data_IF_991936451164
#
_entry.id   IF_991936451164
#
_cell.length_a   1.000
_cell.length_b   1.000
_cell.length_c   1.000
_cell.angle_alpha   90.00
_cell.angle_beta   90.00
_cell.angle_gamma   90.00
#
_symmetry.space_group_name_H-M   'P 1'
#
loop_
_entity.id
_entity.type
_entity.pdbx_description
1 polymer ?
#
# COMPACT_ATOMS: atom_id res chain seq x y z
N UNK A 1 3.65 16.37 10.43
CA UNK A 1 4.76 15.97 9.61
C UNK A 1 4.51 14.46 9.49
N UNK A 2 4.73 13.57 10.53
CA UNK A 2 4.71 11.97 10.93
C UNK A 2 3.60 11.53 10.31
N UNK A 3 2.55 11.95 10.46
CA UNK A 3 1.09 11.58 10.03
C UNK A 3 1.40 11.41 8.64
N UNK A 4 1.83 12.79 7.72
CA UNK A 4 1.61 12.34 6.15
C UNK A 4 2.93 11.61 5.51
N UNK A 5 4.05 11.55 6.48
CA UNK A 5 5.36 10.49 6.19
C UNK A 5 4.83 8.99 6.34
N UNK A 6 4.06 8.62 7.32
CA UNK A 6 3.21 7.14 7.61
C UNK A 6 2.22 6.97 6.41
N UNK A 7 1.40 7.91 6.34
CA UNK A 7 0.69 7.31 4.95
C UNK A 7 1.15 7.61 3.50
N UNK A 8 2.31 8.28 3.06
CA UNK A 8 3.08 7.97 2.28
C UNK A 8 4.27 7.12 2.39
N UNK A 9 4.36 5.89 3.54
CA UNK A 9 5.28 4.81 3.60
C UNK A 9 3.90 3.95 3.38
N UNK A 10 2.90 4.31 3.62
CA UNK A 10 1.87 2.64 3.35
C UNK A 10 1.12 2.67 1.93
N UNK A 11 1.15 4.22 1.28
CA UNK A 11 1.06 3.84 0.03
C UNK A 11 2.00 3.37 -0.85
N UNK A 12 3.43 3.59 -1.09
CA UNK A 12 4.51 3.02 -1.44
C UNK A 12 4.75 1.62 -1.20
N UNK A 13 4.33 0.94 0.22
CA UNK A 13 4.05 0.08 0.56
C UNK A 13 2.68 -1.08 -0.10
N UNK A 14 1.60 -0.59 -0.49
CA UNK A 14 0.36 -0.44 -1.09
C UNK A 14 0.70 -1.11 -2.68
N UNK A 15 1.56 -0.23 -2.98
CA UNK A 15 1.57 0.08 -4.30
C UNK A 15 2.79 -0.85 -4.74
N UNK A 16 4.28 -1.63 -3.90
CA UNK A 16 4.92 -2.20 -4.58
C UNK A 16 3.97 -3.82 -4.17
N UNK A 17 2.81 -4.45 -3.20
CA UNK A 17 2.86 -5.34 -3.39
C UNK A 17 1.63 -5.24 -4.47
N UNK A 18 1.34 -4.21 -4.53
CA UNK A 18 0.22 -4.13 -5.72
C UNK A 18 0.71 -4.75 -7.24
N UNK A 19 2.00 -4.16 -7.70
CA UNK A 19 2.47 -3.92 -9.06
C UNK A 19 3.41 -5.23 -8.82
N UNK A 20 3.89 -5.68 -7.77
CA UNK A 20 4.65 -7.01 -7.53
C UNK A 20 3.47 -7.87 -7.54
N UNK A 21 2.57 -8.33 -8.02
CA UNK A 21 1.43 -9.07 -8.19
C UNK A 21 0.73 -9.57 -9.21
N UNK A 22 0.73 -10.94 -9.80
CA UNK A 22 0.32 -11.35 -10.87
C UNK A 22 -0.32 -11.07 -11.41
N UNK A 23 -1.80 -10.37 -10.53
CA UNK A 23 -2.95 -10.03 -11.27
C UNK A 23 -3.19 -8.19 -11.09
N UNK A 24 -2.22 -7.62 -11.32
CA UNK A 24 -2.10 -5.99 -11.37
C UNK A 24 -2.15 -5.70 -12.85
N UNK A 25 -2.70 -4.85 -12.92
CA UNK A 25 -3.69 -4.65 -14.44
C UNK A 25 -2.53 -2.93 -14.83
N UNK A 26 -1.51 -2.78 -13.96
CA UNK A 26 -0.91 -1.24 -14.19
C UNK A 26 0.41 -0.97 -15.09
N UNK A 27 1.22 -2.70 -15.10
CA UNK A 27 2.41 -2.63 -15.93
C UNK A 27 2.19 -4.11 -16.57
N UNK A 28 2.78 -4.06 -17.84
CA UNK A 28 2.93 -5.11 -18.85
C UNK A 28 3.52 -6.54 -18.29
N UNK A 29 4.87 -6.35 -17.05
CA UNK A 29 5.51 -7.33 -16.27
C UNK A 29 4.97 -7.22 -14.39
N UNK A 30 4.55 -8.17 -13.66
CA UNK A 30 4.96 -7.80 -12.31
C UNK A 30 6.22 -7.28 -11.82
N UNK A 31 6.30 -6.33 -11.11
CA UNK A 31 7.66 -6.51 -10.53
C UNK A 31 8.70 -7.76 -9.52
N UNK A 32 9.62 -7.50 -9.46
CA UNK A 32 10.33 -9.46 -8.97
C UNK A 32 9.72 -9.34 -7.53
N UNK A 33 9.63 -10.51 -6.98
CA UNK A 33 8.99 -11.13 -5.38
C UNK A 33 9.98 -9.92 -4.09
N UNK A 34 10.67 -9.41 -4.36
CA UNK A 34 12.09 -8.78 -3.47
C UNK A 34 10.78 -7.36 -3.49
N UNK A 35 10.46 -6.58 -4.50
CA UNK A 35 9.48 -5.71 -4.22
C UNK A 35 8.29 -5.78 -3.58
N UNK A 36 7.26 -6.90 -3.13
CA UNK A 36 6.47 -7.42 -2.47
C UNK A 36 6.94 -7.07 -0.92
N UNK A 37 8.26 -7.89 -0.65
CA UNK A 37 8.60 -8.48 0.85
C UNK A 37 8.88 -6.66 1.50
N UNK A 38 9.74 -6.00 0.10
CA UNK A 38 9.86 -4.40 0.63
C UNK A 38 8.47 -3.56 1.34
N UNK A 39 7.28 -4.24 -0.19
CA UNK A 39 6.37 -3.28 0.44
C UNK A 39 5.67 -3.87 1.96
N UNK A 40 5.55 -5.34 2.09
CA UNK A 40 5.53 -5.85 3.34
C UNK A 40 6.35 -5.18 4.41
N UNK A 41 7.48 -4.99 4.24
CA UNK A 41 8.11 -4.34 5.36
C UNK A 41 7.54 -2.44 5.52
N UNK A 42 7.59 -2.05 4.33
CA UNK A 42 7.36 -0.67 4.89
C UNK A 42 6.04 -0.79 5.36
N UNK A 43 4.98 -1.57 5.62
CA UNK A 43 3.80 -1.62 5.91
C UNK A 43 3.76 -1.92 7.66
N UNK A 44 4.42 -3.16 7.85
CA UNK A 44 4.84 -3.31 9.01
C UNK A 44 5.65 -2.10 10.01
N UNK A 45 6.48 -1.35 9.42
CA UNK A 45 7.26 -0.47 9.53
C UNK A 45 6.29 0.93 9.93
N UNK A 46 5.51 1.29 9.11
CA UNK A 46 3.93 2.47 9.37
C UNK A 46 3.16 1.52 10.46
N UNK A 47 2.71 0.60 10.75
CA UNK A 47 2.57 -0.14 11.81
C UNK A 47 2.97 0.35 13.24
N UNK A 48 4.13 -0.02 13.65
CA UNK A 48 5.25 0.33 14.24
C UNK A 48 4.99 2.22 14.86
N UNK A 49 5.33 2.67 13.36
CA UNK A 49 5.26 4.11 13.41
C UNK A 49 3.54 4.78 13.77
N UNK A 50 2.73 4.10 13.57
CA UNK A 50 1.43 3.94 13.88
C UNK A 50 0.75 4.09 15.76
N UNK A 51 1.36 3.22 16.42
CA UNK A 51 1.73 2.84 17.91
C UNK A 51 2.85 4.08 18.18
N UNK A 52 3.35 4.42 17.75
CA UNK A 52 4.03 5.25 18.58
C UNK A 52 3.17 7.06 18.50
N UNK A 53 2.00 7.29 18.09
CA UNK A 53 1.26 8.30 17.92
C UNK A 53 0.12 8.19 18.44
N UNK A 54 -0.35 7.04 18.34
CA UNK A 54 -1.95 6.77 18.28
C UNK A 54 -2.06 5.21 19.60
N UNK A 55 -3.15 5.16 20.05
CA UNK A 55 -3.11 3.94 21.26
C UNK A 55 -3.49 3.25 20.20
N UNK A 56 -2.60 1.81 20.82
CA UNK A 56 -2.81 0.52 19.95
C UNK A 56 -3.65 0.03 19.43
N UNK A 57 -4.86 0.60 20.19
CA UNK A 57 -6.29 -0.10 18.90
C UNK A 57 -6.78 0.97 17.91
N UNK A 58 -6.30 2.12 18.31
CA UNK A 58 -6.53 3.60 17.05
C UNK A 58 -5.41 2.58 15.99
N UNK A 59 -4.19 2.99 16.32
CA UNK A 59 -2.92 2.57 15.59
C UNK A 59 -3.00 1.09 14.30
N UNK A 60 -3.83 -0.06 14.98
CA UNK A 60 -4.49 -1.13 14.51
C UNK A 60 -5.82 -0.59 13.57
N UNK A 61 -6.73 0.14 14.23
CA UNK A 61 -7.86 0.57 13.63
C UNK A 61 -7.55 1.23 12.32
N UNK A 62 -6.83 2.07 12.54
CA UNK A 62 -6.29 2.89 11.43
C UNK A 62 -5.39 2.58 10.49
N UNK A 63 -4.60 1.36 10.82
CA UNK A 63 -3.60 0.83 9.96
C UNK A 63 -4.41 0.41 8.79
N UNK A 64 -5.34 -0.86 9.63
CA UNK A 64 -5.86 -1.95 8.66
C UNK A 64 -7.22 -1.50 8.02
N UNK A 65 -7.58 0.02 8.36
CA UNK A 65 -8.69 0.99 7.44
C UNK A 65 -7.90 1.23 6.25
N UNK A 66 -6.71 1.89 6.53
CA UNK A 66 -6.10 2.82 5.58
C UNK A 66 -5.52 1.42 4.40
N UNK A 67 -5.01 0.17 5.30
CA UNK A 67 -4.46 -0.69 3.93
C UNK A 67 -5.81 -0.80 3.20
N UNK A 68 -7.02 -1.37 3.88
CA UNK A 68 -7.48 -2.12 2.98
C UNK A 68 -8.17 -1.15 2.08
N UNK A 69 -8.42 0.16 2.62
CA UNK A 69 -8.46 1.57 1.46
C UNK A 69 -7.75 1.69 0.45
N UNK A 70 -6.45 1.63 0.44
CA UNK A 70 -5.36 1.40 -0.47
C UNK A 70 -5.36 0.42 -1.54
N UNK A 71 -5.57 -0.58 -1.00
CA UNK A 71 -5.39 -1.65 -1.89
C UNK A 71 -6.15 -2.22 -1.87
N UNK A 72 -7.80 -2.06 -1.87
CA UNK A 72 -9.02 -1.80 -2.68
C UNK A 72 -8.78 -0.85 -3.63
N UNK A 73 -8.37 0.43 -3.49
CA UNK A 73 -8.51 1.53 -4.74
C UNK A 73 -7.36 1.48 -5.57
N UNK A 74 -6.23 0.26 -5.59
CA UNK A 74 -4.98 0.73 -6.20
C UNK A 74 -5.81 0.04 -7.72
N UNK A 75 -6.57 -1.27 -7.85
CA UNK A 75 -6.98 -1.84 -8.50
C UNK A 75 -7.72 -1.18 -9.75
N UNK A 76 -8.58 0.20 -9.20
CA UNK A 76 -9.58 1.02 -9.78
C UNK A 76 -8.56 2.36 -10.61
N UNK A 77 -7.27 2.03 -10.45
CA UNK A 77 -6.72 3.25 -11.35
C UNK A 77 -6.22 2.53 -12.88
N UNK A 78 -5.80 1.23 -13.04
CA UNK A 78 -6.03 0.21 -14.01
C UNK A 78 -7.39 0.78 -15.13
N UNK A 79 -8.59 1.29 -14.38
CA UNK A 79 -9.57 1.48 -15.22
C UNK A 79 -9.55 2.83 -16.09
N UNK A 80 -8.84 3.98 -15.41
CA UNK A 80 -8.08 5.22 -16.06
C UNK A 80 -6.99 5.10 -17.01
N UNK A 81 -5.97 4.01 -17.23
CA UNK A 81 -5.64 3.73 -18.36
C UNK A 81 -6.02 3.74 -19.34
N UNK A 82 -7.31 3.50 -19.97
CA UNK A 82 -8.37 4.12 -21.01
C UNK A 82 -8.38 2.75 -21.84
N UNK A 83 -9.28 2.23 -22.42
CA UNK A 83 -9.89 1.07 -23.11
C UNK A 83 -9.04 1.97 -24.77
N UNK A 84 -7.70 1.33 -24.48
CA UNK A 84 -7.14 1.64 -25.98
C UNK A 84 -6.89 0.87 -26.97
N UNK A 85 -8.84 0.69 -27.25
CA UNK A 85 -9.00 0.00 -28.50
C UNK A 85 -9.26 0.57 -29.51
#
# INVERSE_FOLDING_TARGET
MWYLLLILTMTLGSLLIYLGSKHQALLAKPLPWQAKLLGTLLLLLALLGWGLLLTASAALFFWLMLLSMLLGSLPFISLLKGDNR
#
